data_IF_983452886411
#
_entry.id   IF_983452886411
#
_cell.length_a   1.000
_cell.length_b   1.000
_cell.length_c   1.000
_cell.angle_alpha   90.00
_cell.angle_beta   90.00
_cell.angle_gamma   90.00
#
_symmetry.space_group_name_H-M   'P 1'
#
loop_
_entity.id
_entity.type
_entity.pdbx_description
1 polymer ?
#
# COMPACT_ATOMS: atom_id res chain seq x y z
N UNK A 1 16.11 9.65 10.93
CA UNK A 1 16.42 8.66 9.93
C UNK A 1 17.64 7.60 10.23
N UNK A 2 18.79 8.27 10.55
CA UNK A 2 20.12 7.88 11.13
C UNK A 2 19.95 7.20 12.28
N UNK A 3 19.38 7.04 13.15
CA UNK A 3 18.78 5.71 14.15
C UNK A 3 18.72 4.48 13.52
N UNK A 4 17.16 4.53 12.25
CA UNK A 4 16.42 3.33 11.98
C UNK A 4 17.58 2.88 10.68
N UNK A 5 18.79 3.56 10.64
CA UNK A 5 19.70 3.07 9.51
C UNK A 5 20.52 2.47 9.54
N UNK A 6 21.21 2.82 11.17
CA UNK A 6 22.04 2.64 11.80
C UNK A 6 21.31 1.21 12.66
N UNK A 7 20.31 1.00 12.96
CA UNK A 7 19.59 -0.13 13.61
C UNK A 7 19.28 -1.38 11.89
N UNK A 8 19.88 -0.77 10.72
CA UNK A 8 19.53 -1.66 10.02
C UNK A 8 18.52 -1.87 8.94
N UNK A 9 17.71 -0.75 9.18
CA UNK A 9 16.20 -0.74 8.59
C UNK A 9 16.55 -0.97 6.51
N UNK A 10 16.24 -2.02 5.75
CA UNK A 10 16.09 -1.87 4.32
C UNK A 10 15.22 -0.94 3.91
N UNK A 11 14.13 -0.32 4.48
CA UNK A 11 13.37 0.70 4.03
C UNK A 11 13.00 1.65 5.01
N UNK A 12 12.74 2.83 4.37
CA UNK A 12 11.90 3.72 5.04
C UNK A 12 10.73 4.69 4.58
N UNK A 13 9.67 4.03 5.75
CA UNK A 13 8.31 4.48 4.79
C UNK A 13 7.60 5.94 5.79
N UNK A 14 7.65 7.01 5.22
CA UNK A 14 7.62 8.38 5.81
C UNK A 14 6.21 9.00 5.36
N UNK A 15 5.08 9.16 6.36
CA UNK A 15 4.35 9.80 6.15
C UNK A 15 4.36 10.95 6.60
N UNK A 16 5.19 11.71 6.25
CA UNK A 16 5.73 13.28 6.92
C UNK A 16 6.22 14.16 5.40
N UNK A 17 5.94 15.31 5.07
CA UNK A 17 6.48 16.04 4.37
C UNK A 17 6.32 18.10 5.09
N UNK A 18 6.95 18.93 4.52
CA UNK A 18 7.35 20.15 4.82
C UNK A 18 6.90 20.41 3.60
N UNK A 19 6.85 21.84 3.89
CA UNK A 19 7.07 22.78 2.42
C UNK A 19 8.42 22.53 1.53
N UNK A 20 7.67 23.05 -0.15
CA UNK A 20 8.92 22.48 -0.70
C UNK A 20 10.19 24.04 -1.09
N UNK A 21 11.04 23.50 -0.74
CA UNK A 21 12.53 24.11 -0.27
C UNK A 21 13.67 23.88 -1.03
N UNK A 22 14.54 24.52 -0.88
CA UNK A 22 15.73 23.51 -1.85
C UNK A 22 16.18 22.51 -1.15
N UNK A 23 16.86 21.33 -2.08
CA UNK A 23 17.07 20.02 -0.97
C UNK A 23 18.18 20.28 -0.02
N UNK A 24 19.07 21.28 -0.09
CA UNK A 24 20.47 21.41 0.66
C UNK A 24 19.60 22.12 2.33
N UNK A 25 18.49 22.66 2.11
CA UNK A 25 17.85 22.86 3.61
C UNK A 25 16.72 22.21 3.84
N UNK A 26 16.20 21.11 2.72
CA UNK A 26 15.25 20.35 3.65
C UNK A 26 15.77 19.26 4.10
N UNK A 27 15.47 18.90 5.63
CA UNK A 27 15.62 18.22 6.52
C UNK A 27 15.72 16.57 6.03
N UNK A 28 14.09 16.35 5.31
CA UNK A 28 13.92 14.96 4.82
C UNK A 28 14.61 14.80 3.54
N UNK A 29 15.16 15.63 2.62
CA UNK A 29 15.90 15.40 1.44
C UNK A 29 17.58 15.11 1.64
N UNK A 30 17.85 15.78 3.04
CA UNK A 30 19.45 15.43 3.38
C UNK A 30 19.75 13.78 4.24
N UNK A 31 18.74 13.88 4.93
CA UNK A 31 18.20 12.50 5.60
C UNK A 31 17.87 11.30 4.75
N UNK A 32 17.60 11.34 3.66
CA UNK A 32 17.07 10.29 2.85
C UNK A 32 18.18 10.43 1.99
N UNK A 33 19.00 11.04 1.47
CA UNK A 33 20.12 11.48 0.72
C UNK A 33 20.92 9.82 1.66
N UNK A 34 21.55 10.40 2.89
CA UNK A 34 22.36 9.93 3.78
C UNK A 34 22.06 8.22 3.91
N UNK A 35 20.45 8.19 3.65
CA UNK A 35 19.94 6.65 3.85
C UNK A 35 20.21 5.67 2.78
N UNK A 36 20.12 6.30 1.54
CA UNK A 36 20.32 6.07 0.23
C UNK A 36 22.12 5.77 0.00
N UNK A 37 22.79 6.27 0.40
CA UNK A 37 24.12 6.17 0.58
C UNK A 37 24.22 4.95 1.31
N UNK A 38 23.66 4.60 1.96
CA UNK A 38 23.89 3.29 2.86
C UNK A 38 22.86 2.07 2.64
N UNK A 39 22.21 2.33 1.65
CA UNK A 39 21.32 1.41 0.81
C UNK A 39 20.41 0.72 0.86
N UNK A 40 19.16 1.83 1.67
CA UNK A 40 18.13 2.30 2.59
C UNK A 40 17.35 3.30 1.39
N UNK A 41 16.11 2.46 0.77
CA UNK A 41 14.89 2.70 0.23
C UNK A 41 14.02 3.37 1.21
N UNK A 42 14.28 4.90 0.52
CA UNK A 42 12.70 5.82 1.45
C UNK A 42 12.06 6.09 0.24
N UNK A 43 10.85 5.79 0.92
CA UNK A 43 9.09 6.26 0.26
C UNK A 43 8.55 7.67 1.06
N UNK A 44 8.48 8.60 0.39
CA UNK A 44 7.52 9.68 1.47
C UNK A 44 6.18 9.96 0.79
N UNK A 45 5.49 10.04 1.53
CA UNK A 45 4.07 10.87 0.83
C UNK A 45 4.28 12.36 -0.09
N UNK A 46 3.58 12.31 -0.95
CA UNK A 46 3.67 13.73 -1.93
C UNK A 46 3.08 15.05 -0.81
N UNK A 47 2.56 14.73 0.10
CA UNK A 47 1.56 16.14 0.98
C UNK A 47 0.28 16.19 0.37
N UNK A 48 -0.81 16.37 0.76
CA UNK A 48 -2.42 16.59 0.74
C UNK A 48 -2.54 18.17 0.65
N UNK A 49 -2.08 18.68 -0.27
CA UNK A 49 -1.99 20.35 -0.35
C UNK A 49 -2.49 20.80 -1.98
N UNK A 50 -3.09 19.42 -2.62
CA UNK A 50 -2.94 19.70 -3.94
C UNK A 50 -4.76 20.00 -4.11
N UNK A 51 -5.35 19.94 -5.25
CA UNK A 51 -4.84 19.84 -6.67
C UNK A 51 -3.84 21.17 -7.14
N UNK A 52 -4.04 22.22 -6.74
CA UNK A 52 -2.83 23.05 -7.04
C UNK A 52 -1.36 22.37 -8.10
N UNK A 53 -1.02 23.24 -9.14
CA UNK A 53 0.71 23.01 -9.67
C UNK A 53 1.28 23.12 -8.55
N UNK A 54 2.35 23.05 -7.90
CA UNK A 54 3.69 22.93 -7.56
C UNK A 54 2.62 22.77 -5.68
N UNK A 55 1.95 22.04 -5.48
CA UNK A 55 1.55 21.88 -4.42
C UNK A 55 2.33 20.12 -3.52
N UNK A 56 3.67 20.04 -4.27
CA UNK A 56 3.90 18.19 -4.12
C UNK A 56 4.81 19.01 -2.90
N UNK A 57 5.36 17.71 -1.78
CA UNK A 57 6.65 17.98 -1.16
C UNK A 57 7.14 16.67 -1.35
N UNK A 58 8.16 16.45 -0.39
CA UNK A 58 9.38 15.60 -0.81
C UNK A 58 9.86 15.27 -2.45
N UNK A 59 10.27 15.79 -3.29
CA UNK A 59 10.74 16.22 -4.36
C UNK A 59 11.75 16.09 -4.69
N UNK A 60 12.85 15.64 -3.69
CA UNK A 60 14.22 15.06 -3.80
C UNK A 60 13.70 13.70 -5.09
N UNK A 61 14.78 13.94 -5.94
CA UNK A 61 15.36 12.73 -7.01
C UNK A 61 15.05 11.65 -6.50
N UNK A 62 15.79 11.15 -5.40
CA UNK A 62 16.25 10.48 -4.52
C UNK A 62 15.18 9.58 -3.51
N UNK A 63 14.03 10.43 -3.47
CA UNK A 63 12.83 9.98 -2.33
C UNK A 63 11.52 9.31 -3.41
N UNK A 64 11.50 8.00 -3.22
CA UNK A 64 10.23 7.59 -3.84
C UNK A 64 9.10 8.71 -3.58
N UNK A 65 8.26 9.53 -4.00
CA UNK A 65 6.98 10.65 -3.75
C UNK A 65 5.87 9.49 -3.94
N UNK A 66 5.14 9.65 -2.95
CA UNK A 66 3.85 8.48 -3.16
C UNK A 66 2.46 9.38 -2.89
N UNK A 67 2.23 9.72 -4.26
CA UNK A 67 0.38 10.34 -4.54
C UNK A 67 -0.69 9.63 -3.82
N UNK A 68 -1.61 10.15 -3.54
CA UNK A 68 -2.91 9.91 -3.41
C UNK A 68 -3.71 9.44 -4.25
N UNK A 69 -4.19 8.26 -4.81
CA UNK A 69 -4.88 7.74 -5.34
C UNK A 69 -6.14 7.16 -5.02
N UNK A 70 -7.37 7.85 -5.23
CA UNK A 70 -8.48 6.92 -4.67
C UNK A 70 -8.88 5.82 -6.15
N UNK A 71 -9.22 4.73 -5.08
CA UNK A 71 -9.47 4.08 -5.53
C UNK A 71 -11.06 3.77 -5.71
N UNK A 72 -11.65 3.84 -7.09
CA UNK A 72 -12.74 3.59 -7.94
C UNK A 72 -12.81 2.30 -8.01
N UNK A 73 -13.66 1.18 -7.71
CA UNK A 73 -13.75 0.39 -7.90
C UNK A 73 -13.32 -0.10 -9.18
N UNK A 74 -12.77 -1.66 -9.37
CA UNK A 74 -12.44 -1.76 -10.76
C UNK A 74 -13.71 -2.00 -11.97
N UNK A 75 -14.18 -0.50 -12.12
CA UNK A 75 -15.14 -0.78 -13.65
C UNK A 75 -16.70 -1.77 -13.19
N UNK A 76 -16.82 -2.86 -12.11
CA UNK A 76 -17.64 -3.35 -11.72
C UNK A 76 -18.32 -2.76 -10.30
N UNK A 77 -19.48 -2.31 -10.45
CA UNK A 77 -19.52 -1.85 -9.28
C UNK A 77 -20.01 -3.32 -8.18
N UNK A 78 -19.72 -3.11 -6.76
CA UNK A 78 -19.53 -4.42 -6.18
C UNK A 78 -18.72 -5.58 -6.04
N UNK A 79 -17.92 -5.26 -7.20
CA UNK A 79 -16.68 -6.04 -7.14
C UNK A 79 -15.89 -5.93 -5.85
N UNK A 80 -15.56 -4.85 -5.34
CA UNK A 80 -15.31 -4.46 -4.05
C UNK A 80 -15.65 -5.84 -3.03
N UNK A 81 -17.21 -5.95 -2.88
CA UNK A 81 -17.43 -7.06 -1.73
C UNK A 81 -16.75 -8.74 -1.69
N UNK A 82 -16.19 -8.95 -3.20
CA UNK A 82 -15.67 -10.32 -3.37
C UNK A 82 -16.66 -11.26 -3.14
N UNK A 83 -17.94 -10.95 -3.41
CA UNK A 83 -18.97 -12.24 -4.09
C UNK A 83 -18.90 -13.19 -4.64
N UNK A 84 -18.98 -14.50 -5.06
CA UNK A 84 -19.38 -15.14 -6.39
C UNK A 84 -19.73 -14.77 -7.50
N UNK A 85 -18.60 -14.67 -8.52
CA UNK A 85 -18.21 -13.83 -9.84
C UNK A 85 -18.25 -12.65 -9.68
N UNK A 86 -17.74 -11.87 -8.51
CA UNK A 86 -17.82 -10.65 -8.28
C UNK A 86 -16.33 -10.66 -9.45
N UNK A 87 -15.45 -11.39 -9.02
CA UNK A 87 -13.59 -11.20 -9.85
C UNK A 87 -13.64 -12.06 -11.10
N UNK A 88 -15.13 -12.27 -11.92
CA UNK A 88 -15.30 -12.66 -13.16
C UNK A 88 -14.79 -11.80 -14.10
N UNK A 89 -13.75 -11.72 -14.88
CA UNK A 89 -12.94 -10.70 -15.55
C UNK A 89 -11.67 -10.09 -15.38
N UNK A 90 -11.46 -10.52 -14.03
CA UNK A 90 -9.93 -9.94 -13.51
C UNK A 90 -8.86 -11.02 -13.53
N UNK A 91 -7.99 -10.68 -13.44
CA UNK A 91 -6.49 -11.51 -13.58
C UNK A 91 -6.16 -11.72 -12.08
N UNK A 92 -6.64 -12.26 -11.10
CA UNK A 92 -6.39 -12.18 -10.11
C UNK A 92 -5.50 -13.39 -9.70
N UNK A 93 -5.20 -14.36 -10.14
CA UNK A 93 -3.93 -15.13 -10.11
C UNK A 93 -2.60 -14.48 -9.50
N UNK A 94 -2.35 -15.26 -8.79
CA UNK A 94 -1.35 -14.87 -8.27
C UNK A 94 -1.01 -13.39 -6.91
N UNK A 95 -2.52 -12.86 -6.91
CA UNK A 95 -2.39 -11.47 -6.63
C UNK A 95 -2.85 -11.59 -5.15
N UNK A 96 -2.68 -10.64 -4.25
CA UNK A 96 -3.47 -10.25 -2.92
C UNK A 96 -4.96 -9.26 -3.54
N UNK A 97 -6.14 -9.65 -2.90
CA UNK A 97 -7.37 -9.00 -3.55
C UNK A 97 -7.69 -8.26 -2.43
N UNK A 98 -8.20 -6.47 -2.43
CA UNK A 98 -9.03 -5.97 -1.62
C UNK A 98 -10.44 -6.21 -1.74
N UNK A 99 -11.03 -6.35 -0.69
CA UNK A 99 -12.52 -7.06 -0.32
C UNK A 99 -13.07 -5.86 1.11
N UNK A 100 -14.37 -5.65 0.47
CA UNK A 100 -14.86 -4.52 1.50
C UNK A 100 -15.62 -5.62 2.78
N UNK A 101 -15.84 -4.85 3.63
CA UNK A 101 -16.80 -5.67 4.69
C UNK A 101 -18.11 -5.33 4.34
N UNK A 102 -19.13 -5.93 3.90
CA UNK A 102 -20.26 -5.32 3.52
C UNK A 102 -21.14 -6.39 2.49
N UNK A 103 -22.45 -6.13 2.25
CA UNK A 103 -23.30 -6.78 0.97
C UNK A 103 -23.94 -7.91 1.71
N UNK A 104 -23.81 -8.42 2.75
CA UNK A 104 -24.19 -9.50 3.45
C UNK A 104 -23.45 -10.74 3.13
N UNK A 105 -22.62 -10.84 2.60
CA UNK A 105 -21.25 -11.95 2.29
C UNK A 105 -20.59 -11.98 3.69
N UNK A 106 -20.51 -13.34 4.51
CA UNK A 106 -19.95 -13.54 5.36
C UNK A 106 -18.12 -13.32 4.76
N UNK A 107 -17.55 -12.70 5.99
CA UNK A 107 -15.71 -13.08 5.76
C UNK A 107 -15.07 -13.70 4.96
N UNK A 108 -15.19 -15.24 5.22
CA UNK A 108 -15.06 -16.56 5.09
C UNK A 108 -15.59 -16.74 3.65
N UNK A 109 -16.54 -16.63 3.66
CA UNK A 109 -17.21 -16.68 1.64
C UNK A 109 -15.88 -15.59 0.92
N UNK A 110 -16.26 -14.31 1.54
CA UNK A 110 -15.03 -13.70 0.74
C UNK A 110 -14.06 -13.89 0.44
N UNK A 111 -12.99 -14.83 1.31
CA UNK A 111 -11.61 -15.73 1.22
C UNK A 111 -12.17 -16.73 0.61
N UNK A 112 -13.23 -17.01 0.36
CA UNK A 112 -13.23 -18.49 -0.06
C UNK A 112 -13.26 -18.10 -2.00
N UNK A 113 -14.10 -17.20 -2.22
CA UNK A 113 -14.09 -16.79 -3.69
C UNK A 113 -12.73 -15.82 -3.93
N UNK A 114 -11.80 -15.27 -3.21
CA UNK A 114 -10.46 -14.72 -3.44
C UNK A 114 -9.95 -16.49 -3.92
N UNK A 115 -9.70 -17.07 -2.83
CA UNK A 115 -9.03 -18.40 -2.99
C UNK A 115 -9.59 -19.26 -4.57
N UNK A 116 -10.75 -19.11 -4.92
CA UNK A 116 -11.47 -19.96 -6.23
C UNK A 116 -10.63 -19.36 -7.12
N UNK A 117 -10.60 -17.97 -7.19
CA UNK A 117 -9.99 -16.75 -8.42
C UNK A 117 -8.93 -17.46 -8.60
N UNK A 118 -8.05 -17.70 -7.52
CA UNK A 118 -6.36 -18.06 -7.99
C UNK A 118 -5.39 -16.89 -7.24
N UNK A 119 -6.62 -15.74 -6.09
CA UNK A 119 -5.60 -14.84 -5.19
C UNK A 119 -4.77 -16.04 -4.06
N UNK A 120 -3.86 -14.95 -3.74
CA UNK A 120 -2.88 -15.73 -3.31
C UNK A 120 -3.02 -14.95 -1.36
N UNK A 121 -3.94 -14.09 -1.56
CA UNK A 121 -4.48 -13.28 -0.45
C UNK A 121 -5.38 -12.64 -0.34
N UNK A 122 -6.32 -12.04 0.58
CA UNK A 122 -7.32 -11.52 0.72
C UNK A 122 -7.07 -10.36 1.72
N UNK A 123 -6.91 -8.81 1.17
CA UNK A 123 -6.96 -7.97 2.63
C UNK A 123 -8.70 -7.31 3.00
N UNK A 124 -8.96 -7.47 3.60
CA UNK A 124 -10.32 -6.76 4.15
C UNK A 124 -10.40 -5.60 4.65
N UNK A 125 -10.61 -4.80 3.79
CA UNK A 125 -11.06 -3.59 4.07
C UNK A 125 -12.13 -3.04 4.57
N UNK A 126 -12.62 -2.27 5.66
CA UNK A 126 -14.06 -1.58 6.40
C UNK A 126 -14.57 -0.67 5.06
N UNK A 127 -15.82 -0.18 5.17
CA UNK A 127 -16.81 0.36 4.22
C UNK A 127 -16.43 2.17 4.53
N UNK A 128 -16.02 3.07 3.57
CA UNK A 128 -15.50 4.45 3.71
C UNK A 128 -15.99 5.34 5.18
N UNK A 129 -17.62 5.01 5.69
CA UNK A 129 -17.68 5.62 6.83
C UNK A 129 -16.92 5.27 7.79
N UNK A 130 -16.20 4.15 7.84
CA UNK A 130 -15.43 3.50 9.14
C UNK A 130 -13.93 3.39 8.54
N UNK A 131 -13.60 3.99 7.70
CA UNK A 131 -12.02 3.78 7.60
C UNK A 131 -11.09 4.24 8.75
N UNK A 132 -11.49 4.62 9.02
CA UNK A 132 -10.52 5.17 10.29
C UNK A 132 -10.41 4.10 11.48
N UNK A 133 -11.04 3.12 11.27
CA UNK A 133 -11.22 1.36 11.77
C UNK A 133 -9.83 1.08 12.11
N UNK A 134 -8.78 1.09 12.94
CA UNK A 134 -7.80 0.17 12.71
C UNK A 134 -7.79 -1.30 13.19
N UNK A 135 -8.72 -1.81 13.28
CA UNK A 135 -9.18 -3.12 13.64
C UNK A 135 -8.97 -3.65 12.29
N UNK A 136 -7.68 -4.45 12.00
CA UNK A 136 -7.79 -5.63 11.08
C UNK A 136 -8.20 -6.61 11.56
N UNK A 137 -9.04 -7.73 11.37
CA UNK A 137 -9.53 -9.24 11.96
C UNK A 137 -8.12 -9.50 10.56
N UNK A 138 -7.28 -10.40 11.38
CA UNK A 138 -6.49 -11.30 10.17
C UNK A 138 -7.13 -12.69 9.75
N UNK A 139 -7.37 -12.69 8.43
CA UNK A 139 -7.59 -14.04 8.06
C UNK A 139 -6.68 -14.87 7.73
N UNK A 140 -5.76 -15.01 8.29
CA UNK A 140 -4.19 -16.14 8.39
C UNK A 140 -4.93 -17.28 7.70
N UNK A 141 -3.99 -17.01 5.61
CA UNK A 141 -3.92 -18.15 5.04
C UNK A 141 -2.29 -18.14 4.79
N UNK A 142 -1.90 -19.50 5.46
CA UNK A 142 -0.28 -20.19 5.62
C UNK A 142 -0.37 -20.40 3.70
N UNK A 143 0.86 -19.30 3.48
CA UNK A 143 1.63 -19.38 2.71
C UNK A 143 2.61 -20.29 3.18
N UNK A 144 2.57 -21.27 2.93
CA UNK A 144 4.06 -22.42 2.75
C UNK A 144 5.03 -21.42 1.71
N UNK A 145 6.14 -20.99 2.40
CA UNK A 145 7.21 -20.17 1.53
C UNK A 145 7.48 -21.49 0.78
N UNK A 146 7.41 -21.50 -0.43
CA UNK A 146 8.37 -22.63 -1.30
C UNK A 146 9.93 -21.28 -1.43
N UNK A 147 10.40 -22.17 -1.09
CA UNK A 147 11.88 -21.26 -1.55
C UNK A 147 12.37 -21.58 -2.85
N UNK A 148 12.53 -20.07 -3.61
CA UNK A 148 13.15 -20.81 -4.83
C UNK A 148 14.48 -21.08 -5.07
N UNK A 149 14.45 -22.68 -5.69
CA UNK A 149 15.74 -23.56 -5.94
C UNK A 149 16.81 -22.40 -6.86
N UNK A 150 17.41 -21.88 -6.10
CA UNK A 150 18.67 -21.60 -7.11
C UNK A 150 19.95 -22.82 -7.72
N UNK A 151 19.30 -22.79 -9.02
CA UNK A 151 20.63 -23.80 -9.85
C UNK A 151 21.98 -23.06 -9.81
#
# INVERSE_FOLDING_TARGET
MDAAVADGADVLSLSIGGPSVPFYDDSIALGAFGAIEKGVFVSCAAGNGGPDPSSLSNEAPWILTVGRARWTGAGKPSAEFCYNGSLDGFDVRGKIVLCEVGDGVARIVKGAVVQSAGGVGMVLMNAPPYGYTTSPTPTSFRHRTSVMPTD
#
